data_IF_029162708107
#
_entry.id   IF_029162708107
#
_cell.length_a   1.000
_cell.length_b   1.000
_cell.length_c   1.000
_cell.angle_alpha   90.00
_cell.angle_beta   90.00
_cell.angle_gamma   90.00
#
_symmetry.space_group_name_H-M   'P 1'
#
loop_
_entity.id
_entity.type
_entity.pdbx_description
1 polymer ?
#
# COMPACT_ATOMS: atom_id res chain seq x y z
N UNK A 1 9.96 9.32 -16.91
CA UNK A 1 8.86 9.09 -17.52
C UNK A 1 8.38 9.00 -18.55
N UNK A 2 8.14 7.57 -18.46
CA UNK A 2 7.55 6.26 -19.65
C UNK A 2 6.15 6.23 -19.51
N UNK A 3 5.12 6.66 -20.82
CA UNK A 3 3.54 6.24 -20.66
C UNK A 3 3.42 4.89 -19.64
N UNK A 4 4.34 3.87 -20.06
CA UNK A 4 4.13 2.37 -19.75
C UNK A 4 3.72 2.71 -18.18
N UNK A 5 5.22 3.13 -17.64
CA UNK A 5 5.12 3.70 -16.10
C UNK A 5 4.24 4.30 -15.56
N UNK A 6 4.05 5.33 -16.07
CA UNK A 6 3.03 6.35 -15.84
C UNK A 6 1.41 6.07 -15.44
N UNK A 7 1.20 4.81 -16.44
CA UNK A 7 -0.74 4.78 -17.25
C UNK A 7 -0.61 3.20 -17.14
N UNK A 8 0.17 2.50 -17.80
CA UNK A 8 0.14 1.32 -18.32
C UNK A 8 0.23 -0.13 -16.42
N UNK A 9 1.35 0.37 -16.33
CA UNK A 9 2.19 -0.45 -15.18
C UNK A 9 1.27 -0.24 -13.75
N UNK A 10 0.84 0.63 -13.48
CA UNK A 10 0.32 1.10 -11.85
C UNK A 10 -0.69 0.15 -11.85
N UNK A 11 -1.69 0.18 -13.07
CA UNK A 11 -3.27 -0.55 -13.00
C UNK A 11 -3.41 -1.84 -13.17
N UNK A 12 -2.05 -2.49 -14.31
CA UNK A 12 -2.07 -4.04 -14.28
C UNK A 12 -1.36 -4.29 -13.00
N UNK A 13 -0.02 -4.06 -12.78
CA UNK A 13 0.44 -4.49 -11.09
C UNK A 13 -0.73 -4.65 -10.16
N UNK A 14 -1.77 -3.06 -9.72
CA UNK A 14 -2.80 -3.56 -9.30
C UNK A 14 -3.72 -4.46 -9.06
N UNK A 15 -4.14 -4.83 -10.25
CA UNK A 15 -5.00 -5.88 -10.74
C UNK A 15 -4.06 -7.28 -10.58
N UNK A 16 -2.87 -7.45 -11.22
CA UNK A 16 -2.38 -8.90 -10.75
C UNK A 16 -2.49 -8.64 -9.48
N UNK A 17 -2.05 -8.10 -8.24
CA UNK A 17 -1.73 -8.05 -6.73
C UNK A 17 -3.06 -8.06 -6.26
N UNK A 18 -4.32 -8.19 -7.11
CA UNK A 18 -5.65 -8.39 -6.48
C UNK A 18 -6.30 -9.81 -5.97
N UNK A 19 -5.34 -10.47 -6.41
CA UNK A 19 -5.16 -12.22 -6.58
C UNK A 19 -5.73 -12.33 -5.41
N UNK A 20 -6.86 -13.55 -5.35
CA UNK A 20 -7.45 -13.91 -4.18
C UNK A 20 -6.82 -14.83 -3.21
N UNK A 21 -5.46 -15.55 -4.04
CA UNK A 21 -4.80 -16.46 -3.03
C UNK A 21 -3.62 -15.73 -2.42
N UNK A 22 -3.33 -14.66 -2.30
CA UNK A 22 -2.62 -13.64 -1.82
C UNK A 22 -3.17 -12.90 -0.47
N UNK A 23 -4.70 -12.55 -0.97
CA UNK A 23 -5.21 -12.27 0.12
C UNK A 23 -5.45 -12.56 1.18
N UNK A 24 -5.38 -14.17 2.00
CA UNK A 24 -5.54 -14.80 3.19
C UNK A 24 -4.63 -14.23 3.62
N UNK A 25 -3.14 -14.59 2.88
CA UNK A 25 -1.59 -13.94 3.06
C UNK A 25 -1.65 -12.91 3.84
N UNK A 26 -2.33 -11.83 3.23
CA UNK A 26 -1.91 -10.47 3.38
C UNK A 26 -2.97 -10.04 4.59
N UNK A 27 -4.17 -10.49 5.01
CA UNK A 27 -4.80 -10.42 5.94
C UNK A 27 -3.91 -10.86 7.22
N UNK A 28 -3.81 -12.28 6.90
CA UNK A 28 -2.77 -13.07 8.10
C UNK A 28 -1.77 -11.86 8.91
N UNK A 29 -0.36 -11.32 7.81
CA UNK A 29 0.21 -10.89 8.17
C UNK A 29 0.09 -9.20 8.93
N UNK A 30 -0.81 -8.75 7.73
CA UNK A 30 -0.76 -7.17 8.25
C UNK A 30 -1.76 -7.19 9.63
N UNK A 31 -2.93 -8.15 9.70
CA UNK A 31 -3.45 -8.43 10.95
C UNK A 31 -3.07 -8.10 12.19
N UNK A 32 -1.77 -9.24 11.76
CA UNK A 32 -0.91 -9.00 13.14
C UNK A 32 -0.03 -7.99 13.27
N UNK A 33 0.09 -7.07 12.30
CA UNK A 33 1.23 -5.88 12.98
C UNK A 33 -0.05 -4.89 13.80
N UNK A 34 1.41 -4.27 14.65
CA UNK A 34 1.08 -3.62 15.84
C UNK A 34 2.47 -2.43 16.03
N UNK A 35 2.05 -1.55 16.94
CA UNK A 35 2.91 -0.56 16.87
C UNK A 35 3.31 0.76 15.73
N UNK A 36 4.07 0.65 15.20
CA UNK A 36 4.88 1.83 14.30
C UNK A 36 5.51 0.59 13.32
N UNK A 37 4.65 0.63 12.10
CA UNK A 37 4.66 0.19 10.81
C UNK A 37 5.34 0.55 9.87
N UNK A 38 6.49 0.40 9.30
CA UNK A 38 6.97 0.25 7.96
C UNK A 38 6.72 -0.92 6.90
N UNK A 39 6.20 0.18 6.13
CA UNK A 39 5.61 -0.56 4.79
C UNK A 39 6.66 -0.45 3.54
N UNK A 40 7.30 -1.12 3.13
CA UNK A 40 8.13 -0.84 1.82
C UNK A 40 7.65 -1.28 0.51
N UNK A 41 7.35 -0.59 -0.64
CA UNK A 41 6.95 -0.61 -1.67
C UNK A 41 5.72 -0.55 -1.49
N UNK A 42 4.85 -0.03 -0.81
CA UNK A 42 3.51 0.19 -0.62
C UNK A 42 2.52 -0.07 -1.61
N UNK A 43 2.96 0.15 -3.12
CA UNK A 43 2.67 0.33 -4.51
C UNK A 43 1.17 0.99 -4.47
N UNK A 44 0.27 -0.12 -5.15
CA UNK A 44 -1.57 0.93 -5.32
C UNK A 44 -2.16 0.97 -3.44
N UNK A 45 -1.33 0.59 -2.28
CA UNK A 45 -2.26 0.78 -0.81
C UNK A 45 -3.54 -0.54 -0.86
N UNK A 46 -2.71 -1.39 -1.51
CA UNK A 46 -3.70 -2.49 -1.31
C UNK A 46 -3.67 -3.50 0.10
N UNK A 47 -2.52 -3.17 0.67
CA UNK A 47 -2.40 -3.86 1.88
C UNK A 47 -3.35 -2.90 2.92
N UNK A 48 -2.76 -1.06 2.98
CA UNK A 48 -3.55 -0.06 3.92
C UNK A 48 -5.17 -0.75 4.43
N UNK A 49 -5.79 -1.16 3.69
CA UNK A 49 -7.06 -1.52 4.28
C UNK A 49 -6.92 -2.52 5.53
N UNK A 50 -6.03 -2.94 5.53
CA UNK A 50 -5.79 -4.60 6.09
C UNK A 50 -4.93 -4.19 7.98
N UNK A 51 -4.66 -2.87 8.05
CA UNK A 51 -3.63 -2.85 9.10
C UNK A 51 -5.44 -2.41 10.46
N UNK A 52 -5.01 -3.24 11.15
CA UNK A 52 -5.69 -2.87 12.59
C UNK A 52 -5.71 -1.73 13.42
N UNK A 53 -6.16 -1.83 14.78
CA UNK A 53 -6.58 -0.74 15.56
C UNK A 53 -5.51 -0.67 16.53
N UNK A 54 -4.72 -1.92 16.45
CA UNK A 54 -3.30 -1.96 17.29
C UNK A 54 -2.05 -1.02 16.60
N UNK A 55 -2.68 -0.51 15.42
CA UNK A 55 -1.39 -0.11 14.65
C UNK A 55 -1.62 1.58 14.70
N UNK A 56 -0.72 2.11 15.33
CA UNK A 56 -0.25 3.58 15.60
C UNK A 56 -0.17 4.29 14.59
N UNK A 57 0.64 4.07 13.83
CA UNK A 57 1.31 4.61 12.43
C UNK A 57 1.64 3.69 11.59
N UNK A 58 1.48 3.97 10.40
CA UNK A 58 1.82 3.46 9.15
C UNK A 58 2.73 4.18 8.43
N UNK A 59 4.28 4.08 8.15
CA UNK A 59 5.25 4.82 6.69
C UNK A 59 5.22 4.01 5.55
N UNK A 60 4.86 4.48 4.54
CA UNK A 60 4.92 3.83 4.00
C UNK A 60 5.60 4.38 2.43
N UNK A 61 6.60 3.93 1.99
CA UNK A 61 7.55 4.27 1.24
C UNK A 61 7.27 3.79 -0.11
N UNK A 62 7.22 4.35 -1.72
CA UNK A 62 6.95 3.78 -2.69
C UNK A 62 7.64 4.97 -3.53
N UNK A 63 8.26 4.17 -4.67
CA UNK A 63 9.04 5.38 -5.58
C UNK A 63 8.12 5.94 -6.41
N UNK A 64 6.92 5.09 -6.79
CA UNK A 64 5.97 5.52 -7.56
C UNK A 64 5.08 6.56 -7.44
N UNK A 65 5.25 7.72 -8.16
CA UNK A 65 4.07 9.05 -7.72
C UNK A 65 2.93 8.05 -8.13
N UNK A 66 2.50 7.83 -9.02
CA UNK A 66 1.41 7.41 -9.78
C UNK A 66 0.90 6.55 -8.79
N UNK A 67 1.55 5.34 -8.01
CA UNK A 67 1.17 4.56 -7.22
C UNK A 67 1.00 5.04 -5.75
N UNK A 68 1.57 5.87 -5.12
CA UNK A 68 1.43 6.42 -3.95
C UNK A 68 -0.38 7.12 -4.25
N UNK A 69 -0.51 7.81 -5.55
CA UNK A 69 -1.67 8.73 -5.90
C UNK A 69 -2.87 7.66 -5.73
N UNK A 70 -2.72 6.44 -6.01
CA UNK A 70 -3.61 4.89 -6.13
C UNK A 70 -3.90 4.75 -4.43
N UNK A 71 -2.51 4.67 -3.54
CA UNK A 71 -2.35 4.28 -2.16
C UNK A 71 -3.51 5.35 -1.59
N UNK A 72 -3.32 6.18 -1.96
CA UNK A 72 -4.19 7.29 -0.84
C UNK A 72 -5.45 7.47 -1.06
N UNK A 73 -5.64 6.88 -2.17
CA UNK A 73 -7.78 6.50 -2.58
C UNK A 73 -7.91 5.65 -1.88
N UNK A 74 -6.87 4.09 -0.94
CA UNK A 74 -7.11 3.41 -0.91
C UNK A 74 -7.05 3.27 0.54
N UNK A 75 -6.72 4.49 1.11
CA UNK A 75 -6.18 4.59 3.08
C UNK A 75 -7.34 4.62 3.38
N UNK A 76 -7.72 4.06 4.63
CA UNK A 76 -9.25 3.67 5.32
C UNK A 76 -9.09 5.44 5.85
N UNK A 77 -10.52 6.07 5.78
CA UNK A 77 -10.11 7.27 6.21
C UNK A 77 -11.04 6.58 7.60
N UNK A 78 -9.81 7.56 8.74
CA UNK A 78 -10.04 7.45 10.13
C UNK A 78 -9.71 5.98 10.90
N UNK A 79 -9.16 4.46 10.37
CA UNK A 79 -8.35 3.57 10.88
C UNK A 79 -7.10 4.02 11.68
N UNK A 80 -6.32 4.32 10.54
CA UNK A 80 -4.69 4.25 11.01
C UNK A 80 -4.12 5.38 10.13
N UNK A 81 -3.32 6.62 10.97
CA UNK A 81 -2.57 7.58 10.63
C UNK A 81 -1.58 7.13 9.04
N UNK A 82 -1.69 7.73 7.98
CA UNK A 82 -0.76 6.55 6.85
C UNK A 82 0.30 8.12 6.33
N UNK A 83 1.93 7.56 6.64
CA UNK A 83 2.80 9.03 6.08
C UNK A 83 3.05 8.10 4.75
N UNK A 84 2.96 8.84 3.90
CA UNK A 84 3.23 8.26 2.42
C UNK A 84 4.61 9.07 2.12
N UNK A 85 6.15 8.36 1.57
CA UNK A 85 6.98 8.70 1.68
C UNK A 85 7.80 8.00 0.25
N UNK A 86 7.58 9.32 -0.91
CA UNK A 86 7.94 8.86 -1.93
C UNK A 86 9.95 8.47 -1.74
N UNK A 87 10.06 7.26 -1.94
CA UNK A 87 11.53 7.26 -1.66
C UNK A 87 12.48 6.64 -3.23
N UNK A 88 13.60 6.63 -3.32
CA UNK A 88 14.06 6.62 -4.34
C UNK A 88 14.85 4.71 -3.75
N UNK A 89 14.42 3.81 -4.88
CA UNK A 89 14.46 2.25 -4.66
C UNK A 89 16.31 2.69 -5.75
#
# INVERSE_FOLDING_TARGET
MSFYTDRVFPRLCDLAMRNRYLAAYRRRVIGAAEGRVLEVGSGSGLNLPLYGERVREVIALEPGARMIALARRKSPLGAVPVAFVEASA
#
